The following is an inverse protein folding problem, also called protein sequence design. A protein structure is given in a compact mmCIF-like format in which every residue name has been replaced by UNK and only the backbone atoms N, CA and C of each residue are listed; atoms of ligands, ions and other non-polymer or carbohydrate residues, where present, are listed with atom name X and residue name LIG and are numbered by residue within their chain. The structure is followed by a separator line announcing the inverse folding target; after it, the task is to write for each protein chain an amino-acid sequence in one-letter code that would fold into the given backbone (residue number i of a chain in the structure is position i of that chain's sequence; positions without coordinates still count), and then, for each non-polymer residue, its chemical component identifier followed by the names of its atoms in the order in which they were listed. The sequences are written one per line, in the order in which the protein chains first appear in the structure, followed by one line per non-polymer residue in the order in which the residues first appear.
data_IF_790770316878
#
_entry.id   IF_790770316878
#
_cell.length_a   1.000
_cell.length_b   1.000
_cell.length_c   1.000
_cell.angle_alpha   90.00
_cell.angle_beta   90.00
_cell.angle_gamma   90.00
#
_symmetry.space_group_name_H-M   'P 1'
#
loop_
_entity.id
_entity.type
_entity.pdbx_description
1 polymer ?
#
# COMPACT_ATOMS: atom_id res chain seq x y z
N UNK A 1 -14.44 -12.33 36.12
CA UNK A 1 -13.10 -12.98 36.14
C UNK A 1 -11.75 -11.98 36.08
N UNK A 2 -10.74 -11.81 36.87
CA UNK A 2 -10.07 -10.93 36.77
C UNK A 2 -9.42 -10.93 35.14
N UNK A 3 -9.40 -10.01 34.16
CA UNK A 3 -8.20 -9.81 33.34
C UNK A 3 -6.76 -9.51 33.62
N UNK A 4 -6.38 -10.30 33.36
CA UNK A 4 -4.50 -10.53 33.98
C UNK A 4 -4.00 -9.17 32.97
N UNK A 5 -3.78 -8.32 33.70
CA UNK A 5 -3.04 -7.02 33.32
C UNK A 5 -1.99 -7.49 32.80
N UNK A 6 -2.05 -7.23 31.76
CA UNK A 6 -0.82 -7.57 30.55
C UNK A 6 0.67 -6.62 30.47
N UNK A 7 0.50 -6.66 31.86
CA UNK A 7 2.59 -6.05 32.15
C UNK A 7 3.47 -7.09 32.40
N UNK A 8 3.76 -8.06 32.25
CA UNK A 8 4.65 -8.79 33.07
C UNK A 8 4.96 -9.76 31.80
N UNK A 9 3.89 -9.97 30.75
CA UNK A 9 4.85 -10.87 29.61
C UNK A 9 5.91 -10.19 28.58
N UNK A 10 5.61 -8.71 28.46
CA UNK A 10 6.22 -8.28 27.90
C UNK A 10 7.85 -7.71 28.62
N UNK A 11 8.32 -8.18 29.61
CA UNK A 11 9.62 -8.33 29.94
C UNK A 11 10.43 -9.30 30.24
N UNK A 12 9.97 -10.06 29.72
CA UNK A 12 11.02 -11.48 29.21
C UNK A 12 11.83 -11.24 27.97
N UNK A 13 12.95 -11.34 27.97
CA UNK A 13 13.93 -10.89 26.63
C UNK A 13 13.82 -11.80 25.46
N UNK A 14 13.43 -12.76 25.60
CA UNK A 14 13.38 -13.80 24.87
C UNK A 14 11.91 -13.14 24.45
N UNK A 15 11.16 -13.23 24.54
CA UNK A 15 9.35 -12.91 23.76
C UNK A 15 9.80 -11.57 23.15
N UNK A 16 10.45 -10.94 23.48
CA UNK A 16 10.89 -9.52 22.99
C UNK A 16 11.51 -9.85 21.53
N UNK A 17 12.78 -10.48 21.66
CA UNK A 17 13.18 -11.25 19.94
C UNK A 17 12.29 -11.87 19.63
N UNK A 18 11.87 -12.71 19.84
CA UNK A 18 10.86 -13.95 19.10
C UNK A 18 9.87 -13.14 18.54
N UNK A 19 9.06 -11.86 19.08
CA UNK A 19 8.30 -11.03 18.53
C UNK A 19 8.40 -10.28 17.12
N UNK A 20 9.94 -9.84 17.27
CA UNK A 20 10.67 -8.92 16.29
C UNK A 20 10.96 -10.23 15.36
N UNK A 21 11.72 -11.60 15.57
CA UNK A 21 11.56 -12.78 14.59
C UNK A 21 10.34 -12.73 13.41
N UNK A 22 9.37 -12.64 13.99
CA UNK A 22 7.92 -13.06 13.61
C UNK A 22 7.43 -11.88 13.18
N UNK A 23 7.72 -10.50 13.61
CA UNK A 23 7.26 -9.58 12.61
C UNK A 23 7.92 -9.41 11.28
N UNK A 24 9.34 -9.59 11.61
CA UNK A 24 10.21 -10.10 10.28
C UNK A 24 10.19 -11.03 9.17
N UNK A 25 9.65 -11.98 9.49
CA UNK A 25 9.33 -12.96 8.71
C UNK A 25 7.54 -12.88 8.00
N UNK A 26 6.98 -12.11 9.07
CA UNK A 26 5.82 -11.54 8.21
C UNK A 26 5.86 -10.27 7.03
N UNK A 27 7.21 -9.57 7.29
CA UNK A 27 7.59 -8.45 6.11
C UNK A 27 7.75 -9.08 5.11
N UNK A 28 8.85 -10.41 5.41
CA UNK A 28 9.72 -10.97 4.46
C UNK A 28 8.79 -11.95 3.47
N UNK A 29 7.70 -12.55 4.09
CA UNK A 29 6.88 -13.28 3.14
C UNK A 29 5.96 -12.47 1.95
N UNK A 30 5.94 -11.34 1.81
CA UNK A 30 5.23 -11.05 0.21
C UNK A 30 6.73 -11.14 -0.87
N UNK A 31 7.72 -11.01 0.17
CA UNK A 31 8.77 -10.86 -1.12
C UNK A 31 9.11 -11.94 -1.51
N UNK A 32 9.11 -13.16 -0.11
CA UNK A 32 9.01 -14.66 -0.86
C UNK A 32 8.22 -14.78 -2.07
N UNK A 33 6.85 -14.49 -1.94
CA UNK A 33 5.88 -14.72 -2.65
C UNK A 33 6.29 -14.16 -4.06
N UNK A 34 6.77 -13.18 -3.99
CA UNK A 34 6.99 -12.05 -5.46
C UNK A 34 7.81 -12.72 -6.14
N UNK A 35 9.31 -13.30 -5.57
CA UNK A 35 10.57 -14.17 -6.29
C UNK A 35 9.87 -15.64 -6.75
N UNK A 36 9.17 -16.34 -5.34
CA UNK A 36 8.90 -17.96 -5.99
C UNK A 36 8.02 -17.63 -6.98
N UNK A 37 6.92 -17.08 -7.45
CA UNK A 37 6.36 -17.25 -8.51
C UNK A 37 7.42 -16.51 -9.91
N UNK A 38 8.17 -15.48 -9.76
CA UNK A 38 9.40 -14.76 -10.68
C UNK A 38 8.78 -13.86 -11.40
N UNK A 39 8.09 -13.50 -10.51
CA UNK A 39 7.46 -12.08 -11.08
C UNK A 39 8.66 -10.57 -10.35
N UNK A 40 9.63 -10.81 -9.80
CA UNK A 40 10.32 -9.64 -9.24
C UNK A 40 11.42 -9.87 -10.13
N UNK A 41 11.11 -10.26 -11.61
CA UNK A 41 12.36 -10.26 -12.69
C UNK A 41 12.69 -9.01 -13.73
N UNK A 42 11.25 -8.81 -13.77
CA UNK A 42 11.18 -7.46 -14.64
C UNK A 42 11.50 -5.99 -13.89
N UNK A 43 11.32 -6.30 -12.45
CA UNK A 43 11.34 -5.13 -12.05
C UNK A 43 13.05 -3.91 -12.08
N UNK A 44 14.15 -4.82 -12.22
CA UNK A 44 15.44 -4.76 -12.88
C UNK A 44 15.00 -3.42 -14.28
N UNK A 45 14.40 -4.52 -15.27
CA UNK A 45 14.09 -3.98 -16.42
C UNK A 45 14.02 -2.59 -16.71
N UNK A 46 12.47 -2.88 -15.55
CA UNK A 46 11.76 -1.06 -15.56
C UNK A 46 12.57 -0.30 -15.00
N UNK A 47 13.61 -0.64 -14.23
CA UNK A 47 14.49 0.38 -13.83
C UNK A 47 15.81 1.04 -14.65
N UNK A 48 16.29 -0.30 -15.05
CA UNK A 48 16.94 0.24 -16.14
C UNK A 48 16.54 1.18 -17.42
N UNK A 49 15.12 0.80 -17.63
CA UNK A 49 14.46 1.86 -18.65
C UNK A 49 14.72 3.12 -17.95
N UNK A 50 14.21 3.48 -16.35
CA UNK A 50 13.96 4.58 -15.95
C UNK A 50 15.27 5.19 -15.47
N UNK A 51 16.60 4.74 -15.92
CA UNK A 51 17.82 5.18 -15.56
C UNK A 51 17.87 5.60 -17.08
N UNK A 52 17.23 4.73 -18.10
CA UNK A 52 17.79 5.54 -19.31
C UNK A 52 16.57 6.93 -19.95
N UNK A 53 15.68 7.08 -19.01
CA UNK A 53 15.35 8.18 -19.93
C UNK A 53 13.77 7.64 -20.70
N UNK A 54 13.70 6.06 -20.73
CA UNK A 54 13.11 5.70 -21.16
C UNK A 54 11.86 4.84 -20.62
N UNK A 55 11.85 5.40 -19.43
CA UNK A 55 10.35 4.47 -18.82
C UNK A 55 9.55 4.26 -19.04
N UNK A 56 8.20 3.96 -19.04
CA UNK A 56 6.53 3.80 -19.51
C UNK A 56 5.97 4.71 -18.02
N UNK A 57 6.70 4.81 -17.02
CA UNK A 57 6.35 5.38 -15.79
C UNK A 57 6.47 6.68 -15.60
N UNK A 58 7.31 7.54 -17.17
CA UNK A 58 7.28 8.82 -17.17
C UNK A 58 5.94 9.36 -17.95
N UNK A 59 4.98 8.52 -18.15
CA UNK A 59 3.76 8.58 -18.47
C UNK A 59 2.99 9.22 -17.46
N UNK A 60 2.83 10.56 -17.92
CA UNK A 60 2.04 11.50 -16.68
C UNK A 60 0.84 11.47 -16.05
N UNK A 61 0.24 9.85 -16.53
CA UNK A 61 -1.19 9.13 -16.27
C UNK A 61 -0.44 8.19 -15.61
N UNK A 62 0.06 7.92 -15.15
CA UNK A 62 0.66 6.54 -14.76
C UNK A 62 2.03 6.84 -14.12
N UNK A 63 2.69 7.51 -13.84
CA UNK A 63 4.05 7.98 -13.60
C UNK A 63 4.43 8.02 -11.98
N UNK A 64 5.67 6.99 -11.69
CA UNK A 64 5.92 6.55 -10.81
C UNK A 64 7.56 6.97 -10.27
N UNK A 65 8.21 8.04 -9.60
CA UNK A 65 9.26 8.70 -9.72
C UNK A 65 10.07 8.87 -7.98
N UNK A 66 9.21 8.64 -7.30
CA UNK A 66 9.94 8.70 -5.87
C UNK A 66 10.64 7.58 -5.55
N UNK A 67 9.50 6.17 -5.59
CA UNK A 67 10.21 5.17 -5.29
C UNK A 67 11.80 4.63 -5.91
N UNK A 68 11.64 4.89 -7.85
CA UNK A 68 12.87 4.78 -8.34
C UNK A 68 14.11 5.46 -7.74
N UNK A 69 13.55 6.34 -7.93
CA UNK A 69 14.89 7.64 -7.06
C UNK A 69 15.21 7.39 -5.87
N UNK A 70 14.49 6.76 -4.94
CA UNK A 70 15.01 6.72 -3.39
C UNK A 70 16.02 5.26 -3.81
N UNK A 71 15.80 4.26 -4.65
CA UNK A 71 16.43 3.29 -4.86
C UNK A 71 17.47 3.61 -5.42
N UNK A 72 17.68 4.36 -6.33
CA UNK A 72 19.07 4.60 -7.02
C UNK A 72 19.77 5.48 -6.27
N UNK A 73 19.00 6.47 -4.89
CA UNK A 73 20.39 7.04 -4.18
C UNK A 73 20.74 5.94 -3.33
N UNK A 74 19.77 4.96 -2.20
CA UNK A 74 20.09 4.17 -1.99
C UNK A 74 21.26 2.75 -2.22
N UNK A 75 21.27 2.80 -3.99
CA UNK A 75 22.05 1.69 -4.56
C UNK A 75 23.42 2.34 -4.02
N UNK A 76 23.65 3.86 -4.91
CA UNK A 76 24.78 4.81 -5.15
C UNK A 76 25.28 4.59 -3.99
N UNK A 77 24.87 4.88 -2.44
CA UNK A 77 25.58 4.85 -1.04
C UNK A 77 25.89 3.39 -0.73
N UNK A 78 25.39 2.67 -1.41
CA UNK A 78 26.27 0.75 -0.75
C UNK A 78 26.87 0.53 -1.94
N UNK A 79 27.05 0.94 -3.51
CA UNK A 79 27.96 0.93 -4.33
C UNK A 79 29.08 1.72 -3.52
N UNK A 80 29.25 2.29 -3.31
CA UNK A 80 29.90 3.82 -2.57
C UNK A 80 31.09 3.39 -1.55
N UNK A 81 29.79 2.15 -0.37
CA UNK A 81 30.43 1.77 1.38
C UNK A 81 30.85 0.59 1.39
N UNK A 82 29.31 -0.60 1.14
CA UNK A 82 29.17 -1.64 1.53
C UNK A 82 29.53 -2.77 -0.18
N UNK A 83 29.10 -2.18 -0.91
CA UNK A 83 29.61 -2.75 -2.34
C UNK A 83 31.07 -3.14 -2.25
N UNK A 84 31.92 -1.97 -2.00
CA UNK A 84 33.10 -2.04 -1.95
C UNK A 84 33.89 -2.99 -1.16
N UNK A 85 33.52 -3.48 -0.07
CA UNK A 85 34.29 -4.28 0.78
C UNK A 85 33.78 -5.71 0.71
N UNK A 86 32.89 -6.23 -0.16
CA UNK A 86 32.27 -7.18 -0.64
C UNK A 86 32.94 -7.63 -2.01
N UNK A 87 34.11 -8.75 -1.97
CA UNK A 87 34.53 -9.07 -2.83
C UNK A 87 33.83 -9.36 -4.09
N UNK A 88 33.51 -9.59 -5.42
CA UNK A 88 33.06 -9.38 -6.41
C UNK A 88 33.06 -10.90 -7.06
N UNK A 89 34.02 -11.37 -6.56
CA UNK A 89 34.79 -12.96 -7.39
C UNK A 89 33.48 -14.19 -6.39
N UNK A 90 32.51 -14.05 -5.72
CA UNK A 90 32.20 -14.75 -5.54
C UNK A 90 30.66 -15.06 -5.25
N UNK A 91 29.84 -13.90 -6.48
CA UNK A 91 28.57 -13.67 -6.40
C UNK A 91 28.74 -14.30 -7.80
N UNK A 92 28.82 -15.64 -8.56
CA UNK A 92 28.13 -16.38 -8.97
C UNK A 92 27.41 -17.05 -8.60
N UNK A 93 26.21 -16.97 -7.77
CA UNK A 93 25.02 -17.82 -7.26
C UNK A 93 24.79 -18.34 -8.73
N UNK A 94 25.54 -19.78 -8.22
CA UNK A 94 24.88 -21.31 -9.30
C UNK A 94 23.57 -22.04 -8.21
N UNK A 95 23.04 -20.84 -8.97
CA UNK A 95 21.02 -21.43 -8.71
C UNK A 95 20.85 -22.80 -9.42
N UNK A 96 21.22 -24.25 -8.40
CA UNK A 96 21.17 -25.21 -8.88
C UNK A 96 19.91 -25.73 -9.56
N UNK A 97 19.97 -26.66 -10.79
CA UNK A 97 19.36 -27.32 -11.90
C UNK A 97 19.36 -26.66 -13.09
N UNK A 98 19.23 -27.67 -14.23
CA UNK A 98 19.13 -27.25 -14.93
C UNK A 98 17.74 -26.07 -15.60
N UNK A 99 18.31 -25.35 -16.41
CA UNK A 99 17.19 -23.62 -16.67
C UNK A 99 15.96 -24.37 -17.42
N UNK A 100 16.34 -25.81 -18.45
CA UNK A 100 15.13 -26.38 -19.69
C UNK A 100 13.92 -27.32 -18.75
N UNK A 101 14.23 -26.55 -17.85
CA UNK A 101 12.69 -28.09 -17.41
C UNK A 101 12.13 -26.91 -16.63
N UNK A 102 12.00 -25.93 -16.19
CA UNK A 102 12.11 -24.26 -15.24
C UNK A 102 11.43 -23.12 -16.34
N UNK A 103 10.61 -22.70 -15.61
CA UNK A 103 9.71 -21.61 -16.49
C UNK A 103 9.85 -20.09 -17.06
N UNK A 104 10.26 -20.04 -17.66
CA UNK A 104 10.49 -18.81 -18.54
C UNK A 104 10.98 -17.36 -17.81
N UNK A 105 10.59 -17.42 -16.53
CA UNK A 105 10.66 -16.78 -15.69
C UNK A 105 11.71 -16.92 -14.88
N UNK A 106 11.88 -17.84 -14.48
CA UNK A 106 12.74 -18.48 -13.39
C UNK A 106 14.59 -18.71 -14.57
N UNK A 107 13.87 -19.23 -15.89
CA UNK A 107 15.21 -19.10 -16.72
C UNK A 107 16.27 -17.58 -16.93
N UNK A 108 15.12 -16.56 -16.71
CA UNK A 108 15.22 -14.98 -16.37
C UNK A 108 15.44 -14.81 -15.76
N UNK A 109 15.78 -15.54 -14.67
CA UNK A 109 16.21 -15.08 -13.26
C UNK A 109 17.80 -15.72 -13.18
N UNK A 110 17.81 -16.99 -13.40
CA UNK A 110 19.27 -17.70 -13.72
C UNK A 110 20.01 -16.66 -14.44
N UNK A 111 19.73 -16.51 -15.65
CA UNK A 111 20.63 -15.23 -16.71
C UNK A 111 20.80 -14.03 -15.91
N UNK A 112 19.85 -13.21 -15.47
CA UNK A 112 20.13 -12.08 -14.50
C UNK A 112 21.32 -12.29 -13.56
N UNK A 113 21.19 -13.23 -12.61
CA UNK A 113 21.67 -13.24 -11.24
C UNK A 113 23.56 -14.08 -12.17
N UNK A 114 23.78 -14.20 -12.75
CA UNK A 114 25.03 -13.99 -13.12
C UNK A 114 25.75 -12.76 -13.49
N UNK A 115 24.72 -11.60 -13.95
CA UNK A 115 25.43 -9.92 -13.95
C UNK A 115 25.66 -9.36 -12.03
N UNK A 116 26.43 -9.27 -12.04
CA UNK A 116 26.66 -8.66 -10.60
C UNK A 116 25.99 -7.78 -10.21
N UNK A 117 25.81 -6.46 -11.01
CA UNK A 117 24.88 -5.50 -11.29
C UNK A 117 23.44 -5.76 -11.02
N UNK A 118 22.86 -6.70 -11.42
CA UNK A 118 21.46 -7.27 -11.00
C UNK A 118 21.63 -7.81 -9.61
N UNK A 119 22.53 -8.39 -8.99
CA UNK A 119 22.85 -9.08 -7.17
C UNK A 119 22.03 -7.47 -6.83
N UNK A 120 23.57 -6.71 -7.21
CA UNK A 120 23.40 -5.45 -6.08
C UNK A 120 22.23 -4.85 -6.07
N UNK A 121 21.64 -4.69 -7.32
CA UNK A 121 20.40 -4.24 -6.73
C UNK A 121 19.26 -5.08 -6.81
N UNK A 122 19.18 -6.37 -6.77
CA UNK A 122 18.20 -7.33 -5.81
C UNK A 122 18.03 -7.06 -4.95
N UNK A 123 19.37 -7.16 -3.88
CA UNK A 123 19.59 -7.28 -2.56
C UNK A 123 18.51 -5.59 -1.89
N UNK A 124 19.28 -4.06 -2.98
CA UNK A 124 18.72 -2.89 -2.60
C UNK A 124 17.10 -2.78 -3.17
N UNK A 125 16.91 -3.74 -3.86
CA UNK A 125 14.97 -4.05 -4.04
C UNK A 125 14.20 -4.87 -2.84
N UNK A 126 14.94 -5.93 -2.73
CA UNK A 126 14.76 -6.54 -1.29
C UNK A 126 14.78 -5.55 -0.14
N UNK A 127 15.68 -5.13 0.20
CA UNK A 127 15.83 -4.45 1.61
C UNK A 127 14.99 -3.16 1.63
N UNK A 128 14.28 -2.67 0.46
CA UNK A 128 13.23 -1.40 0.18
C UNK A 128 12.39 -1.69 0.76
N UNK A 129 11.71 -2.81 -0.27
CA UNK A 129 10.65 -4.01 0.18
C UNK A 129 10.63 -4.36 1.55
N UNK A 130 11.29 -4.51 2.13
CA UNK A 130 11.62 -5.27 3.41
C UNK A 130 10.92 -3.88 4.29
N UNK A 131 11.72 -2.66 3.94
CA UNK A 131 11.49 -2.00 5.16
C UNK A 131 10.32 -1.29 4.92
N UNK A 132 9.56 -1.24 3.29
CA UNK A 132 8.41 -1.25 3.33
C UNK A 132 6.98 -1.50 4.19
N UNK A 133 7.31 -3.18 4.20
CA UNK A 133 6.21 -4.05 4.71
C UNK A 133 6.37 -4.13 6.25
N UNK A 134 7.76 -3.48 6.55
CA UNK A 134 7.78 -3.30 8.17
C UNK A 134 6.99 -1.80 8.65
N UNK A 135 7.02 -1.01 7.77
CA UNK A 135 6.08 0.20 7.93
C UNK A 135 4.54 0.38 7.35
N UNK A 136 4.52 -0.75 7.01
CA UNK A 136 2.76 -0.96 6.63
C UNK A 136 2.39 -1.72 8.18
N UNK A 137 3.58 -2.69 8.29
CA UNK A 137 3.14 -3.35 9.82
C UNK A 137 2.70 -2.38 10.86
N UNK A 138 3.77 -1.80 11.13
CA UNK A 138 4.25 -1.06 12.27
C UNK A 138 2.97 -0.15 12.13
N UNK A 139 2.69 0.95 11.14
CA UNK A 139 1.43 1.62 10.98
C UNK A 139 0.27 1.29 11.29
N UNK A 140 -0.19 -0.04 10.15
CA UNK A 140 -1.23 -0.67 10.71
C UNK A 140 -1.56 -1.32 11.96
N UNK A 141 -0.71 -1.50 12.67
CA UNK A 141 -0.74 -1.76 13.96
C UNK A 141 -1.11 -0.70 15.22
N UNK A 142 -0.55 0.45 14.64
CA UNK A 142 -1.04 2.03 15.85
C UNK A 142 -2.17 2.06 15.16
N UNK A 143 -2.97 2.49 13.99
CA UNK A 143 -4.15 2.21 13.29
C UNK A 143 -5.08 1.42 13.81
N UNK A 144 -4.63 -0.14 13.83
CA UNK A 144 -5.98 -0.95 14.33
C UNK A 144 -6.16 -0.56 15.93
N UNK A 145 -5.09 -0.48 16.53
CA UNK A 145 -4.86 -0.40 17.83
C UNK A 145 -5.57 0.91 18.51
N UNK A 146 -6.24 2.10 17.39
CA UNK A 146 -6.93 3.19 18.01
C UNK A 146 -8.28 2.18 17.86
N UNK A 147 -8.79 1.87 16.82
CA UNK A 147 -9.82 1.25 17.43
C UNK A 147 -10.12 -0.14 18.00
N UNK A 148 -9.44 -0.90 17.99
CA UNK A 148 -9.50 -2.04 18.77
C UNK A 148 -8.57 -2.30 19.92
N UNK A 149 -9.09 -2.50 20.89
CA UNK A 149 -8.38 -2.79 22.18
C UNK A 149 -7.78 -4.12 22.31
N UNK A 150 -8.77 -5.60 21.98
CA UNK A 150 -7.93 -6.22 22.01
C UNK A 150 -6.74 -6.88 21.34
N UNK A 151 -5.61 -7.31 22.13
CA UNK A 151 -4.57 -7.56 21.65
C UNK A 151 -4.43 -8.64 20.23
N UNK A 152 -5.22 -9.40 20.78
CA UNK A 152 -4.86 -10.85 19.95
C UNK A 152 -5.95 -10.76 18.65
N UNK A 153 -6.87 -9.40 18.32
CA UNK A 153 -7.73 -9.34 17.36
C UNK A 153 -6.66 -8.39 16.48
N UNK A 154 -5.87 -7.65 16.97
CA UNK A 154 -4.67 -6.19 16.52
C UNK A 154 -3.64 -7.61 15.90
N UNK A 155 -3.29 -8.51 16.68
CA UNK A 155 -2.39 -9.65 16.00
C UNK A 155 -2.82 -9.99 14.86
N UNK A 156 -4.20 -10.51 15.30
CA UNK A 156 -4.81 -11.33 13.99
C UNK A 156 -5.26 -10.63 12.71
N UNK A 157 -5.32 -9.44 13.14
CA UNK A 157 -5.47 -8.49 11.79
C UNK A 157 -3.88 -7.94 11.16
N UNK A 158 -2.81 -7.77 11.85
CA UNK A 158 -1.26 -7.80 11.07
C UNK A 158 -1.30 -8.78 10.55
N UNK A 159 -1.53 -10.37 10.61
CA UNK A 159 -1.66 -11.88 9.90
C UNK A 159 -2.22 -11.79 8.64
N UNK A 160 -3.40 -11.21 8.67
CA UNK A 160 -4.46 -10.92 7.36
C UNK A 160 -3.37 -9.73 6.97
N UNK A 161 -3.20 -8.49 7.39
CA UNK A 161 -2.33 -7.66 6.39
C UNK A 161 -1.36 -8.33 6.02
N UNK A 162 -0.63 -9.37 6.51
CA UNK A 162 0.69 -10.03 6.05
C UNK A 162 0.34 -11.03 4.58
N UNK A 163 -0.60 -12.09 4.72
CA UNK A 163 -0.97 -12.72 3.98
C UNK A 163 -2.24 -11.96 2.51
N UNK A 164 -3.03 -10.70 2.95
CA UNK A 164 -3.52 -9.81 1.87
C UNK A 164 -1.97 -9.38 0.77
N UNK A 165 -0.87 -9.17 1.40
CA UNK A 165 0.48 -8.35 0.80
C UNK A 165 0.50 -9.71 -0.04
N UNK A 166 0.85 -10.37 0.24
CA UNK A 166 1.69 -11.95 0.11
C UNK A 166 0.53 -12.31 -1.39
N UNK A 167 -0.58 -12.18 -1.47
CA UNK A 167 -1.15 -12.10 -2.16
C UNK A 167 -1.85 -11.50 -3.26
N UNK A 168 -1.40 -10.31 -3.11
CA UNK A 168 -0.99 -9.00 -3.93
C UNK A 168 -0.06 -9.13 -4.76
N UNK A 169 -0.08 -10.00 -5.09
CA UNK A 169 1.92 -10.39 -6.06
C UNK A 169 1.71 -10.49 -7.19
N UNK A 170 0.48 -11.18 -7.74
CA UNK A 170 -0.09 -11.34 -9.16
C UNK A 170 0.45 -10.15 -9.89
N UNK A 171 0.44 -10.28 -11.07
CA UNK A 171 1.38 -9.81 -12.00
C UNK A 171 1.55 -8.51 -11.39
N UNK A 172 2.42 -8.55 -10.58
CA UNK A 172 3.20 -7.76 -9.60
C UNK A 172 4.54 -8.14 -9.46
N UNK A 173 5.21 -7.45 -10.12
CA UNK A 173 6.79 -6.72 -9.75
C UNK A 173 6.60 -6.55 -8.28
N UNK A 174 7.71 -6.60 -8.06
CA UNK A 174 7.48 -5.60 -6.55
C UNK A 174 7.22 -4.32 -6.18
N UNK A 175 6.78 -3.52 -7.08
CA UNK A 175 5.45 -2.71 -7.24
C UNK A 175 5.44 -1.99 -5.74
N UNK A 176 6.61 -0.96 -5.66
CA UNK A 176 7.47 -0.20 -4.25
C UNK A 176 6.37 0.77 -4.55
N UNK A 177 5.59 1.53 -5.83
CA UNK A 177 4.56 2.96 -5.70
C UNK A 177 3.13 2.21 -4.86
N UNK A 178 2.65 1.13 -5.15
CA UNK A 178 1.64 0.78 -4.15
C UNK A 178 1.83 0.83 -3.10
N UNK A 179 2.53 -0.01 -2.77
CA UNK A 179 3.28 -0.33 -1.33
C UNK A 179 3.17 1.19 -0.65
N UNK A 180 3.94 2.44 -0.90
CA UNK A 180 4.44 3.80 -0.69
C UNK A 180 2.76 4.06 -0.59
N UNK A 181 1.97 4.32 -1.36
CA UNK A 181 0.04 4.73 -1.40
C UNK A 181 -0.44 3.95 -0.41
N UNK A 182 0.11 2.90 0.27
CA UNK A 182 -0.82 2.12 1.63
C UNK A 182 0.23 2.41 2.94
N UNK A 183 1.26 2.96 2.90
CA UNK A 183 2.17 3.49 3.70
C UNK A 183 1.73 4.99 3.86
N UNK A 184 1.48 6.32 2.79
CA UNK A 184 1.32 7.28 3.21
C UNK A 184 -0.52 7.33 3.50
N UNK A 185 -1.69 6.62 3.07
CA UNK A 185 -2.61 6.52 3.09
C UNK A 185 -2.74 6.06 4.40
N UNK A 186 -2.26 5.18 5.17
CA UNK A 186 -1.79 4.90 6.66
C UNK A 186 -1.74 6.13 7.62
N UNK A 187 -0.60 6.92 7.20
CA UNK A 187 -0.18 7.59 7.58
C UNK A 187 -0.62 9.10 8.15
N UNK A 188 -1.57 9.11 6.93
CA UNK A 188 -3.00 10.47 7.00
C UNK A 188 -3.90 9.46 7.65
N UNK A 189 -4.37 8.40 7.71
CA UNK A 189 -5.25 7.83 8.48
C UNK A 189 -4.81 8.53 10.29
N UNK A 190 -3.90 8.10 10.21
CA UNK A 190 -2.99 7.99 11.72
C UNK A 190 -3.32 9.41 12.09
N UNK A 191 -2.93 10.32 11.51
CA UNK A 191 -2.84 11.78 11.42
C UNK A 191 -3.95 12.19 12.19
N UNK A 192 -5.01 11.86 10.79
CA UNK A 192 -6.80 11.88 11.28
C UNK A 192 -7.22 11.38 12.26
N UNK A 193 -6.88 10.01 12.85
CA UNK A 193 -7.54 9.28 13.93
C UNK A 193 -6.97 9.77 15.22
N UNK A 194 -5.74 9.95 15.30
CA UNK A 194 -4.82 10.76 16.81
C UNK A 194 -4.99 11.98 16.58
N UNK A 195 -5.51 13.09 15.79
CA UNK A 195 -5.38 14.31 15.74
C UNK A 195 -4.26 15.04 15.80
N UNK A 196 -3.29 14.71 15.33
CA UNK A 196 -2.38 14.74 14.60
C UNK A 196 -2.29 16.81 14.13
N UNK A 197 -1.25 17.12 13.75
CA UNK A 197 -1.13 18.28 13.34
C UNK A 197 -1.72 18.19 11.75
N UNK A 198 -2.63 18.84 11.22
CA UNK A 198 -3.18 18.79 9.75
C UNK A 198 -2.14 19.05 8.81
N UNK A 199 -0.81 19.62 9.19
CA UNK A 199 -0.31 20.09 8.21
C UNK A 199 0.99 18.68 7.57
N UNK A 200 0.77 18.12 8.65
CA UNK A 200 1.47 16.69 7.99
C UNK A 200 0.74 15.91 7.17
N UNK A 201 -0.80 16.39 6.70
CA UNK A 201 -1.54 15.65 5.14
C UNK A 201 -0.76 16.37 3.96
N UNK A 202 -0.56 18.22 4.00
CA UNK A 202 0.58 18.51 3.21
C UNK A 202 1.55 17.75 2.92
N UNK A 203 2.45 17.28 3.63
CA UNK A 203 3.48 16.68 3.61
C UNK A 203 3.43 15.28 3.06
N UNK A 204 2.49 14.54 3.48
CA UNK A 204 2.33 13.64 3.09
C UNK A 204 1.43 13.63 1.72
N UNK A 205 0.59 14.51 0.92
CA UNK A 205 0.41 14.91 -0.51
C UNK A 205 1.31 15.13 -1.40
N UNK A 206 2.22 15.86 -0.78
CA UNK A 206 3.29 16.18 -1.62
C UNK A 206 4.33 15.79 -1.72
N UNK A 207 4.61 14.36 -0.57
CA UNK A 207 5.01 13.02 -0.96
C UNK A 207 4.66 12.33 -2.06
N UNK A 208 3.33 12.06 -2.08
CA UNK A 208 2.72 10.83 -2.68
C UNK A 208 2.58 11.53 -3.69
N UNK A 209 2.26 12.98 -4.09
CA UNK A 209 2.50 13.71 -5.46
C UNK A 209 3.87 13.00 -6.42
N UNK A 210 4.91 12.82 -5.90
CA UNK A 210 6.18 12.63 -6.41
C UNK A 210 6.23 10.81 -6.70
N UNK A 211 4.68 10.46 -6.15
CA UNK A 211 4.71 8.78 -5.91
C UNK A 211 3.89 8.24 -7.27
N UNK A 212 2.50 8.94 -6.58
CA UNK A 212 1.20 8.63 -7.59
C UNK A 212 0.40 9.72 -7.78
N UNK A 213 -0.48 9.63 -9.03
CA UNK A 213 -1.61 10.64 -8.85
C UNK A 213 -2.80 10.09 -7.97
N UNK A 214 -2.63 9.11 -7.87
CA UNK A 214 -3.97 8.38 -6.73
C UNK A 214 -3.87 9.25 -5.45
N UNK A 215 -2.58 9.60 -5.08
CA UNK A 215 -2.39 10.45 -3.60
C UNK A 215 -3.14 12.04 -3.46
N UNK A 216 -3.91 12.51 -4.38
CA UNK A 216 -4.77 13.38 -4.81
C UNK A 216 -5.79 13.01 -3.90
N UNK A 217 -6.55 11.86 -3.59
CA UNK A 217 -7.19 11.58 -2.22
C UNK A 217 -6.71 11.53 -0.75
N UNK A 218 -5.93 11.62 -0.78
CA UNK A 218 -5.15 12.22 0.66
C UNK A 218 -5.84 13.21 1.46
N UNK A 219 -5.82 14.78 0.62
CA UNK A 219 -6.30 15.46 0.92
C UNK A 219 -8.03 15.73 1.03
N UNK A 220 -8.47 14.64 -0.01
CA UNK A 220 -9.99 14.78 -0.61
C UNK A 220 -10.01 13.70 1.20
N UNK A 221 -9.81 13.16 2.12
CA UNK A 221 -10.30 11.67 2.96
C UNK A 221 -9.88 12.99 3.91
N UNK A 222 -8.61 14.13 4.39
CA UNK A 222 -8.90 14.51 5.70
C UNK A 222 -10.06 15.56 5.36
N UNK A 223 -10.19 16.50 4.20
CA UNK A 223 -11.19 17.58 3.95
C UNK A 223 -12.68 16.66 4.81
N UNK A 224 -12.84 15.66 3.87
CA UNK A 224 -14.17 15.03 4.38
C UNK A 224 -14.59 14.86 6.11
N UNK A 225 -13.51 14.29 6.28
CA UNK A 225 -13.46 13.76 7.40
C UNK A 225 -13.20 14.61 8.88
N UNK A 226 -12.74 15.71 8.62
CA UNK A 226 -11.97 16.61 9.41
C UNK A 226 -13.49 17.90 9.64
N UNK A 227 -13.86 18.31 8.22
CA UNK A 227 -15.25 19.08 7.74
C UNK A 227 -15.92 19.38 9.13
N UNK A 228 -16.32 20.20 9.74
CA UNK A 228 -17.71 20.21 10.18
C UNK A 228 -19.18 20.55 9.73
N UNK A 229 -19.73 19.74 9.29
CA UNK A 229 -20.79 19.58 7.95
C UNK A 229 -22.01 19.93 8.69
N UNK A 230 -22.19 20.33 10.05
CA UNK A 230 -23.65 20.78 10.92
C UNK A 230 -23.69 21.83 10.42
N UNK A 231 -23.25 23.19 9.99
CA UNK A 231 -23.46 24.06 9.06
C UNK A 231 -23.44 24.00 7.67
N UNK A 232 -23.96 23.25 7.52
CA UNK A 232 -23.43 23.11 5.63
C UNK A 232 -24.56 24.25 4.72
N UNK A 233 -25.60 23.98 4.94
CA UNK A 233 -26.71 24.79 4.82
C UNK A 233 -26.43 26.11 5.14
N UNK A 234 -25.62 26.80 5.99
CA UNK A 234 -25.19 27.82 5.28
C UNK A 234 -23.51 28.21 5.23
N UNK A 235 -23.51 28.54 4.05
CA UNK A 235 -21.92 28.38 3.85
C UNK A 235 -20.84 29.37 3.95
N UNK A 236 -21.18 30.81 4.30
CA UNK A 236 -20.37 31.23 4.76
C UNK A 236 -19.64 31.05 6.12
N UNK A 237 -20.91 30.44 6.66
CA UNK A 237 -20.50 30.20 8.22
C UNK A 237 -19.69 28.97 8.18
N UNK A 238 -19.85 27.94 7.49
CA UNK A 238 -18.92 26.49 6.99
C UNK A 238 -17.82 26.99 6.79
N UNK A 239 -17.33 28.09 5.79
CA UNK A 239 -16.28 28.34 5.24
C UNK A 239 -15.86 28.91 6.69
N UNK A 240 -16.00 30.12 7.58
CA UNK A 240 -15.54 30.66 8.17
C UNK A 240 -14.65 29.54 9.52
N UNK A 241 -16.11 28.83 9.92
CA UNK A 241 -15.50 27.68 10.86
C UNK A 241 -14.30 26.72 10.37
N UNK A 242 -14.38 25.80 9.23
CA UNK A 242 -13.28 25.30 8.65
C UNK A 242 -12.54 25.79 8.13
N UNK A 243 -12.03 27.15 8.08
CA UNK A 243 -10.86 27.69 7.09
C UNK A 243 -9.59 26.89 7.69
N UNK A 244 -9.43 26.69 8.71
CA UNK A 244 -7.98 25.78 8.63
C UNK A 244 -7.99 24.67 8.01
N UNK A 245 -9.01 23.62 7.82
CA UNK A 245 -9.17 22.25 7.18
C UNK A 245 -9.35 22.84 5.75
N UNK A 246 -10.06 23.35 5.56
CA UNK A 246 -10.13 24.51 4.00
C UNK A 246 -8.64 24.72 3.55
N UNK A 247 -8.01 25.39 3.80
CA UNK A 247 -6.58 25.95 4.01
C UNK A 247 -5.67 25.23 3.68
N UNK A 248 -5.71 23.91 4.78
CA UNK A 248 -4.47 22.38 4.40
C UNK A 248 -4.84 21.76 3.21
N UNK A 249 -6.63 21.51 3.26
CA UNK A 249 -6.87 20.91 1.66
C UNK A 249 -6.25 21.67 0.78
N UNK A 250 -6.78 22.76 0.39
CA UNK A 250 -6.23 23.46 -0.28
C UNK A 250 -5.04 23.89 -0.66
N UNK A 251 -4.07 23.61 0.35
CA UNK A 251 -2.50 23.77 0.22
C UNK A 251 -2.08 22.58 -0.79
N UNK A 252 -2.75 21.67 -0.29
CA UNK A 252 -2.30 20.34 -0.34
C UNK A 252 -2.40 19.87 -1.89
N UNK A 253 -3.83 20.36 -2.62
CA UNK A 253 -3.82 19.96 -3.50
C UNK A 253 -3.34 21.04 -4.83
N UNK A 254 -2.69 22.41 -4.17
CA UNK A 254 -2.08 23.50 -5.32
C UNK A 254 -0.80 22.07 -4.87
N UNK A 255 -0.14 22.00 -3.99
CA UNK A 255 1.36 21.25 -4.07
C UNK A 255 0.94 20.11 -5.29
N UNK A 256 0.33 18.95 -5.30
CA UNK A 256 0.33 18.26 -5.67
C UNK A 256 -0.13 18.51 -7.10
N UNK A 257 -0.86 19.51 -7.45
CA UNK A 257 -1.29 20.25 -9.04
C UNK A 257 -0.02 20.34 -9.59
N UNK A 258 1.09 21.44 -8.35
CA UNK A 258 2.43 22.00 -8.47
C UNK A 258 3.33 20.71 -9.22
N UNK A 259 3.37 19.96 -8.68
CA UNK A 259 4.17 18.44 -9.11
C UNK A 259 3.48 17.86 -10.10
N UNK A 260 2.37 17.18 -10.38
CA UNK A 260 1.96 16.83 -11.40
C UNK A 260 2.20 17.46 -12.95
N UNK A 261 2.27 18.92 -12.92
CA UNK A 261 2.04 20.01 -13.78
C UNK A 261 3.68 19.83 -14.14
N UNK A 262 4.79 20.31 -12.91
CA UNK A 262 5.71 20.18 -13.62
C UNK A 262 6.54 18.71 -13.94
N UNK A 263 6.21 17.51 -13.19
CA UNK A 263 6.24 16.72 -13.70
C UNK A 263 6.58 16.36 -15.78
N UNK A 264 4.90 16.67 -15.82
CA UNK A 264 4.45 16.45 -17.18
C UNK A 264 5.38 17.64 -17.97
N UNK A 265 5.60 18.67 -17.79
CA UNK A 265 6.37 19.98 -18.33
C UNK A 265 7.81 19.04 -18.85
N UNK A 266 8.65 18.52 -17.83
CA UNK A 266 9.64 17.89 -17.55
C UNK A 266 9.88 16.89 -18.47
N UNK A 267 9.03 15.68 -18.56
CA UNK A 267 9.04 14.34 -19.29
C UNK A 267 8.08 14.86 -20.82
N UNK A 268 7.39 15.64 -20.91
CA UNK A 268 6.69 16.14 -21.82
C UNK A 268 5.58 14.97 -22.22
N UNK A 269 4.59 15.12 -22.72
CA UNK A 269 3.30 14.20 -22.99
C UNK A 269 3.48 12.68 -23.74
N UNK A 270 3.14 11.86 -22.60
CA UNK A 270 3.12 10.39 -23.25
C UNK A 270 1.86 9.45 -23.31
N UNK A 271 1.43 8.93 -24.71
CA UNK A 271 -0.19 8.73 -23.89
C UNK A 271 -0.16 7.51 -23.51
N UNK A 272 -0.99 7.42 -22.78
CA UNK A 272 -1.84 6.18 -21.52
C UNK A 272 -1.13 5.00 -22.47
N UNK A 273 -0.32 4.05 -21.90
CA UNK A 273 -0.02 2.95 -22.44
C UNK A 273 -1.01 1.97 -22.45
N UNK A 274 -1.46 1.30 -23.32
CA UNK A 274 -3.10 0.45 -23.42
C UNK A 274 -2.18 -0.64 -23.03
N UNK A 275 -2.72 -1.70 -21.88
CA UNK A 275 -2.66 -2.59 -21.64
C UNK A 275 -4.09 -3.76 -22.10
N UNK A 276 -4.18 -4.36 -22.92
CA UNK A 276 -5.08 -5.67 -23.14
C UNK A 276 -5.81 -4.80 -24.10
N UNK A 277 -6.32 -3.52 -23.48
CA UNK A 277 -7.65 -2.97 -24.30
C UNK A 277 -7.56 -1.22 -23.51
N UNK A 278 -7.97 -0.60 -24.43
CA UNK A 278 -7.99 0.76 -23.83
C UNK A 278 -8.93 1.20 -22.46
N UNK A 279 -8.32 1.84 -21.48
CA UNK A 279 -8.65 2.59 -20.55
C UNK A 279 -10.65 3.17 -20.88
N UNK A 280 -11.38 3.05 -19.75
CA UNK A 280 -12.64 3.37 -19.98
C UNK A 280 -13.55 2.03 -19.56
N UNK A 281 -14.80 2.23 -20.80
CA UNK A 281 -15.77 1.21 -20.97
C UNK A 281 -14.68 -0.32 -21.17
N UNK A 282 -13.76 -0.16 -22.18
CA UNK A 282 -13.45 -1.29 -22.69
C UNK A 282 -12.77 -1.96 -21.36
N UNK A 283 -11.93 -1.48 -20.30
CA UNK A 283 -11.54 -1.70 -19.27
C UNK A 283 -12.21 -2.58 -18.34
N UNK A 284 -13.24 -1.73 -17.96
CA UNK A 284 -14.60 -2.32 -17.25
C UNK A 284 -15.06 -3.42 -17.78
N UNK A 285 -15.49 -3.25 -18.90
CA UNK A 285 -16.07 -4.73 -19.47
C UNK A 285 -15.17 -5.77 -19.53
N UNK A 286 -13.55 -5.34 -19.21
CA UNK A 286 -12.84 -6.62 -19.32
C UNK A 286 -12.64 -7.31 -17.73
N UNK A 287 -12.70 -5.89 -16.42
CA UNK A 287 -12.42 -6.31 -15.36
C UNK A 287 -13.91 -6.73 -14.92
N UNK A 288 -15.06 -6.75 -15.52
CA UNK A 288 -16.47 -7.06 -14.86
C UNK A 288 -16.76 -8.47 -15.97
N UNK A 289 -17.20 -8.42 -16.81
CA UNK A 289 -18.06 -8.62 -17.82
C UNK A 289 -17.29 -9.88 -18.83
N UNK A 290 -15.82 -9.45 -19.00
CA UNK A 290 -15.04 -10.82 -19.83
C UNK A 290 -14.53 -12.21 -19.40
N UNK A 291 -14.00 -12.84 -19.88
CA UNK A 291 -13.73 -14.34 -19.57
C UNK A 291 -12.27 -14.42 -18.70
N UNK A 292 -11.89 -12.94 -18.79
CA UNK A 292 -10.87 -12.26 -17.42
C UNK A 292 -11.20 -11.90 -16.38
N UNK A 293 -12.82 -11.45 -16.04
CA UNK A 293 -13.05 -11.51 -15.15
C UNK A 293 -13.06 -12.50 -13.99
N UNK A 294 -13.03 -13.61 -14.36
CA UNK A 294 -12.99 -14.88 -13.60
C UNK A 294 -11.93 -15.05 -12.58
N UNK A 295 -10.80 -14.72 -13.82
CA UNK A 295 -9.51 -14.19 -12.80
C UNK A 295 -9.36 -13.04 -11.57
N UNK A 296 -9.72 -12.04 -11.98
CA UNK A 296 -9.89 -10.49 -11.51
C UNK A 296 -11.27 -11.11 -10.10
N UNK A 297 -11.77 -12.13 -10.50
CA UNK A 297 -12.32 -12.06 -9.02
C UNK A 297 -11.91 -12.79 -7.90
N UNK A 298 -11.04 -14.21 -8.44
CA UNK A 298 -10.50 -14.34 -7.32
C UNK A 298 -8.76 -13.71 -6.89
N UNK A 299 -8.24 -12.98 -7.84
CA UNK A 299 -7.29 -12.79 -7.42
C UNK A 299 -7.86 -11.88 -6.16
N UNK A 300 -8.85 -10.80 -6.32
CA UNK A 300 -9.47 -9.79 -5.59
C UNK A 300 -10.06 -10.55 -4.51
N UNK A 301 -10.49 -11.66 -4.41
CA UNK A 301 -10.62 -12.52 -3.35
C UNK A 301 -9.65 -12.54 -2.18
N UNK A 302 -8.35 -13.06 -3.27
CA UNK A 302 -7.33 -13.32 -2.28
C UNK A 302 -6.51 -12.42 -1.77
N UNK A 303 -6.71 -10.98 -2.18
CA UNK A 303 -6.45 -9.58 -1.29
C UNK A 303 -7.19 -9.51 -0.45
N UNK A 304 -8.67 -9.59 -0.57
CA UNK A 304 -9.51 -9.17 0.82
C UNK A 304 -10.47 -9.66 1.39
N UNK A 305 -10.45 -10.70 0.85
CA UNK A 305 -12.00 -12.05 0.71
C UNK A 305 -12.94 -10.63 0.85
N UNK A 306 -13.83 -11.70 1.73
CA UNK A 306 -15.19 -11.31 2.15
C UNK A 306 -15.14 -9.56 2.73
N UNK A 307 -14.39 -9.36 3.59
CA UNK A 307 -14.15 -7.86 4.31
C UNK A 307 -15.06 -6.76 3.66
N UNK A 308 -14.82 -6.46 1.91
CA UNK A 308 -15.74 -5.06 1.50
C UNK A 308 -17.38 -5.63 1.73
N UNK A 309 -17.61 -6.68 1.42
CA UNK A 309 -19.18 -7.02 1.75
C UNK A 309 -19.28 -7.46 3.20
N UNK A 310 -18.50 -7.81 4.45
CA UNK A 310 -19.09 -7.32 5.43
C UNK A 310 -19.01 -6.29 5.83
N UNK A 311 -18.26 -5.32 6.02
CA UNK A 311 -18.07 -3.43 5.99
C UNK A 311 -18.85 -3.15 5.58
N UNK A 312 -19.96 -3.74 4.43
CA UNK A 312 -20.86 -2.93 3.81
C UNK A 312 -22.20 -3.25 4.74
N UNK A 313 -22.14 -4.41 5.26
CA UNK A 313 -23.62 -4.66 5.91
C UNK A 313 -23.41 -4.62 7.17
N UNK A 314 -22.11 -4.19 7.79
CA UNK A 314 -22.07 -3.47 9.11
C UNK A 314 -21.51 -1.83 9.69
N UNK A 315 -22.04 -1.75 8.13
CA UNK A 315 -21.72 0.13 7.77
C UNK A 315 -22.03 1.20 8.49
N UNK A 316 -23.16 0.79 9.56
CA UNK A 316 -23.75 1.64 10.29
C UNK A 316 -23.81 1.47 11.86
N UNK A 317 -22.84 0.56 11.66
CA UNK A 317 -21.97 -0.14 13.30
C UNK A 317 -20.51 0.40 13.17
N UNK A 318 -19.91 0.68 12.63
CA UNK A 318 -18.46 1.03 12.68
C UNK A 318 -18.27 2.70 13.08
N UNK A 319 -17.24 2.98 13.21
CA UNK A 319 -16.52 4.39 13.79
C UNK A 319 -17.16 5.30 12.44
N UNK A 320 -17.46 7.04 12.78
CA UNK A 320 -18.06 7.77 11.71
C UNK A 320 -16.98 7.71 11.11
N UNK A 321 -15.64 7.82 11.76
CA UNK A 321 -14.55 8.10 10.85
C UNK A 321 -14.36 7.15 9.69
N UNK A 322 -13.89 5.87 9.75
CA UNK A 322 -14.55 4.61 8.80
C UNK A 322 -15.30 4.98 7.65
N UNK A 323 -16.45 5.16 8.37
CA UNK A 323 -17.74 5.99 7.41
C UNK A 323 -17.33 6.36 6.64
N UNK A 324 -16.89 7.72 7.11
CA UNK A 324 -16.49 9.25 6.19
C UNK A 324 -15.14 8.45 5.36
N UNK A 325 -14.10 7.84 5.80
CA UNK A 325 -13.27 7.14 4.81
C UNK A 325 -13.43 6.68 3.55
N UNK A 326 -14.36 5.54 3.83
CA UNK A 326 -15.05 4.51 3.01
C UNK A 326 -16.06 5.47 2.21
N UNK A 327 -17.00 6.54 2.08
CA UNK A 327 -17.39 7.76 1.44
C UNK A 327 -16.58 8.35 0.76
N UNK A 328 -15.17 8.58 1.14
CA UNK A 328 -14.53 9.96 0.02
C UNK A 328 -13.39 8.93 -0.80
N UNK A 329 -13.34 8.23 0.02
CA UNK A 329 -11.84 6.90 -1.47
C UNK A 329 -12.48 6.21 -1.82
N UNK A 330 -13.33 5.24 -1.24
CA UNK A 330 -13.68 3.93 -2.17
C UNK A 330 -14.20 3.76 -2.99
N UNK A 331 -15.60 4.56 -3.06
CA UNK A 331 -16.11 4.52 -4.96
C UNK A 331 -15.06 5.04 -5.96
N UNK A 332 -14.57 6.04 -5.62
CA UNK A 332 -13.25 6.56 -6.43
C UNK A 332 -12.56 5.48 -6.78
N UNK A 333 -11.41 5.23 -6.04
CA UNK A 333 -10.53 4.38 -5.62
C UNK A 333 -11.17 2.92 -6.53
N UNK A 334 -11.91 2.48 -6.14
CA UNK A 334 -12.39 1.24 -7.10
C UNK A 334 -13.22 1.64 -8.19
N UNK A 335 -13.80 2.56 -8.59
CA UNK A 335 -14.17 3.26 -10.08
C UNK A 335 -12.85 3.85 -10.60
N UNK A 336 -11.64 4.45 -10.56
CA UNK A 336 -10.67 4.35 -11.06
C UNK A 336 -9.97 3.44 -11.74
N UNK A 337 -10.02 2.41 -10.20
CA UNK A 337 -8.85 1.37 -10.67
C UNK A 337 -9.48 0.06 -11.67
N UNK A 338 -10.94 -0.04 -11.54
CA UNK A 338 -11.81 -0.58 -12.74
C UNK A 338 -11.60 0.05 -13.64
N UNK A 339 -11.67 0.66 -13.99
CA UNK A 339 -11.82 1.62 -15.62
C UNK A 339 -10.21 1.91 -16.15
N UNK A 340 -9.33 1.98 -15.28
CA UNK A 340 -7.88 2.51 -16.08
C UNK A 340 -6.74 1.46 -16.22
N UNK A 341 -7.01 0.51 -15.61
CA UNK A 341 -6.12 -0.82 -15.12
C UNK A 341 -6.98 -2.24 -14.58
N UNK A 342 -5.86 -3.00 -15.05
CA UNK A 342 -6.70 -4.47 -14.73
C UNK A 342 -6.45 -4.77 -13.47
N UNK A 343 -8.18 -5.04 -12.99
CA UNK A 343 -8.18 -5.45 -11.66
C UNK A 343 -7.73 -6.48 -11.16
N UNK A 344 -7.51 -7.34 -11.67
CA UNK A 344 -6.45 -8.90 -11.29
C UNK A 344 -5.20 -8.64 -10.62
N UNK A 345 -5.18 -7.21 -10.88
CA UNK A 345 -3.73 -6.75 -10.02
C UNK A 345 -4.49 -5.78 -8.87
N UNK A 346 -4.51 -6.96 -7.87
CA UNK A 346 -5.15 -7.10 -6.86
C UNK A 346 -4.57 -5.82 -5.52
N UNK A 347 -3.37 -5.94 -5.82
CA UNK A 347 -2.40 -4.79 -4.97
C UNK A 347 -3.05 -3.32 -4.81
N UNK A 348 -3.75 -3.19 -6.05
CA UNK A 348 -3.80 -1.83 -6.17
C UNK A 348 -5.27 -1.72 -4.86
N UNK A 349 -5.76 -2.68 -4.15
CA UNK A 349 -6.83 -2.76 -3.53
C UNK A 349 -6.57 -3.01 -2.05
N UNK A 350 -4.75 -2.83 -1.97
CA UNK A 350 -4.70 -2.74 -0.50
C UNK A 350 -5.39 -1.74 0.17
N UNK A 351 -4.87 -0.14 -0.29
CA UNK A 351 -4.97 1.25 0.53
C UNK A 351 -6.43 1.07 1.34
N UNK A 352 -7.60 0.43 0.41
CA UNK A 352 -9.12 0.37 0.94
C UNK A 352 -8.86 -0.67 1.85
N UNK A 353 -8.69 -1.83 1.74
CA UNK A 353 -8.07 -2.98 2.49
C UNK A 353 -8.02 -2.77 3.63
N UNK A 354 -6.48 -2.07 3.67
CA UNK A 354 -5.97 -1.61 5.21
C UNK A 354 -6.62 -0.99 6.14
N UNK A 355 -7.09 0.51 5.34
CA UNK A 355 -7.20 1.74 6.23
C UNK A 355 -8.86 1.44 6.19
N UNK A 356 -9.29 1.23 5.61
CA UNK A 356 -11.41 1.05 5.99
C UNK A 356 -11.92 -0.50 6.56
N UNK A 357 -11.47 -1.44 5.41
CA UNK A 357 -12.25 -2.40 5.46
C UNK A 357 -12.21 -3.38 6.85
N UNK A 358 -10.41 -4.24 6.53
CA UNK A 358 -10.02 -4.56 8.04
C UNK A 358 -10.08 -3.81 9.26
N UNK A 359 -10.32 -2.98 9.66
CA UNK A 359 -10.30 -1.95 11.04
C UNK A 359 -11.77 -1.86 10.98
N UNK A 360 -12.55 -1.95 10.31
CA UNK A 360 -13.83 -1.36 10.62
C UNK A 360 -14.56 -2.68 10.82
N UNK A 361 -14.38 -3.78 10.33
CA UNK A 361 -14.34 -5.15 10.89
C UNK A 361 -14.30 -5.95 11.50
N UNK A 362 -12.95 -5.70 12.15
CA UNK A 362 -12.51 -5.81 13.51
C UNK A 362 -12.98 -4.97 14.57
N UNK A 363 -12.95 -4.11 14.53
CA UNK A 363 -13.61 -3.34 15.57
C UNK A 363 -15.51 -3.78 15.54
N UNK A 364 -15.79 -3.76 15.06
CA UNK A 364 -17.26 -4.60 14.60
C UNK A 364 -17.14 -5.68 15.72
N UNK A 365 -16.19 -6.67 15.16
CA UNK A 365 -16.21 -8.37 15.62
C UNK A 365 -15.84 -7.96 17.36
N UNK A 366 -14.86 -6.96 17.91
CA UNK A 366 -14.62 -6.77 19.35
C UNK A 366 -16.34 -6.16 20.07
N UNK A 367 -16.80 -5.22 19.45
CA UNK A 367 -17.88 -4.86 19.84
C UNK A 367 -18.87 -5.79 20.32
N UNK A 368 -19.75 -7.04 19.56
CA UNK A 368 -20.24 -7.68 19.44
C UNK A 368 -19.73 -8.67 20.38
N UNK A 369 -18.45 -9.05 20.58
CA UNK A 369 -18.18 -9.37 21.79
C UNK A 369 -18.69 -9.47 23.06
N UNK A 370 -18.09 -7.86 23.03
CA UNK A 370 -18.91 -7.19 24.40
C UNK A 370 -19.86 -6.93 24.82
N UNK A 371 -20.72 -6.63 23.84
CA UNK A 371 -22.13 -6.78 24.19
C UNK A 371 -22.63 -7.82 24.60
N UNK A 372 -22.69 -9.34 23.93
CA UNK A 372 -22.56 -10.50 24.72
C UNK A 372 -22.50 -10.64 25.62
N UNK A 373 -20.85 -10.45 26.23
CA UNK A 373 -20.51 -10.48 27.80
C UNK A 373 -21.62 -9.33 28.77
N UNK A 374 -21.92 -8.61 28.13
CA UNK A 374 -22.92 -7.69 28.96
C UNK A 374 -24.44 -8.11 28.99
N UNK A 375 -24.87 -9.12 28.19
CA UNK A 375 -26.43 -9.62 28.36
C UNK A 375 -26.51 -10.32 29.34
N UNK A 376 -25.12 -11.52 29.16
CA UNK A 376 -25.19 -12.87 30.16
C UNK A 376 -25.07 -12.59 31.87
N UNK A 377 -24.28 -11.49 32.12
CA UNK A 377 -24.10 -11.03 33.71
C UNK A 377 -25.46 -9.99 33.82
N UNK A 378 -26.89 -9.87 33.38
CA UNK A 378 -27.97 -9.37 33.97
C UNK A 378 -28.77 -10.47 34.20
#
# INVERSE_FOLDING_TARGET
MSILTSHSFLKNKLIRILTILIVCWMAAYPIYNNYYKGLAVEQYERFLDFKAGKSMFFNPWQYRILCPLIIEGTFQILDATVFKVIPESKSEIELQGKAEDKNENIQKLIRLSKNSEFIKYSIVFIGFRFVQNLIILWLSFLFISHFVKTRSLVILGLMLITLFMGNAVMDSDLAFNSYMDVILYLAAGLVIVKKYSGWWIAVLTLIGAFNRETSLLIPVIYFVSEFNWLHWKKPIAALLENKKIISIAGVSVIAFVIVFVSIRFYYGYQPQTEWRVPAGLPMLKLNLLSAASVKTYNEMFGVFGILPFWFVLIIKRVPKVLLLFFIALVPVWFGVHLISVVAYQSRLFLVPTLLIFLPGVLYFIENEFRIGLSSETN
#
